data_IF_067884895891
#
_entry.id   IF_067884895891
#
_cell.length_a   1.000
_cell.length_b   1.000
_cell.length_c   1.000
_cell.angle_alpha   90.00
_cell.angle_beta   90.00
_cell.angle_gamma   90.00
#
_symmetry.space_group_name_H-M   'P 1'
#
loop_
_entity.id
_entity.type
_entity.pdbx_description
1 polymer ?
#
# COMPACT_ATOMS: atom_id res chain seq x y z
N UNK A 1 20.93 -9.76 7.21
CA UNK A 1 20.59 -9.74 7.90
C UNK A 1 19.71 -11.43 8.24
N UNK A 2 19.43 -12.16 9.27
CA UNK A 2 19.57 -13.25 9.58
C UNK A 2 17.71 -13.45 9.49
N UNK A 3 16.97 -14.41 9.25
CA UNK A 3 15.15 -15.01 9.68
C UNK A 3 15.01 -14.25 10.96
N UNK A 4 15.57 -14.28 12.00
CA UNK A 4 15.38 -14.48 13.26
C UNK A 4 15.26 -12.28 12.95
N UNK A 5 16.24 -11.77 12.78
CA UNK A 5 15.78 -9.97 12.78
C UNK A 5 15.17 -9.59 11.59
N UNK A 6 14.76 -10.27 10.54
CA UNK A 6 13.97 -10.22 9.46
C UNK A 6 12.74 -10.31 10.12
N UNK A 7 12.37 -11.17 10.68
CA UNK A 7 10.88 -11.33 11.51
C UNK A 7 10.59 -10.49 12.21
N UNK A 8 11.77 -10.13 13.14
CA UNK A 8 11.17 -8.89 13.68
C UNK A 8 11.23 -7.69 13.61
N UNK A 9 11.36 -7.44 12.69
CA UNK A 9 11.68 -6.00 11.52
C UNK A 9 10.51 -5.80 10.83
N UNK A 10 9.91 -6.92 10.28
CA UNK A 10 8.71 -7.19 9.25
C UNK A 10 7.50 -6.54 9.81
N UNK A 11 7.41 -5.35 8.45
CA UNK A 11 5.86 -4.12 8.96
C UNK A 11 5.36 -4.38 8.13
N UNK A 12 5.50 -4.76 6.72
CA UNK A 12 4.59 -4.94 5.47
C UNK A 12 5.08 -6.04 4.63
N UNK A 13 4.84 -7.24 4.16
CA UNK A 13 3.95 -8.44 3.58
C UNK A 13 3.55 -8.84 2.36
N UNK A 14 3.97 -8.25 1.10
CA UNK A 14 2.81 -8.57 0.02
C UNK A 14 2.73 -9.79 -0.03
N UNK A 15 1.80 -10.99 0.20
CA UNK A 15 1.89 -12.04 -0.02
C UNK A 15 2.10 -12.52 -1.21
N UNK A 16 1.16 -11.57 -1.79
CA UNK A 16 0.53 -12.43 -3.41
C UNK A 16 2.18 -11.92 -4.13
N UNK A 17 2.31 -10.86 -4.17
CA UNK A 17 3.89 -10.70 -4.64
C UNK A 17 5.07 -11.93 -4.48
N UNK A 18 4.86 -11.69 -3.41
CA UNK A 18 6.14 -13.15 -2.46
C UNK A 18 5.59 -14.67 -3.37
N UNK A 19 4.70 -14.78 -3.14
CA UNK A 19 3.57 -16.25 -3.67
C UNK A 19 4.63 -15.97 -5.29
N UNK A 20 4.28 -15.13 -5.97
CA UNK A 20 4.26 -15.20 -7.61
C UNK A 20 5.71 -14.85 -8.04
N UNK A 21 6.67 -14.52 -6.78
CA UNK A 21 7.94 -14.22 -7.23
C UNK A 21 8.60 -15.70 -6.83
N UNK A 22 8.03 -16.08 -5.50
CA UNK A 22 8.86 -17.53 -5.24
C UNK A 22 8.55 -18.42 -6.41
N UNK A 23 7.42 -18.87 -6.96
CA UNK A 23 7.00 -19.10 -8.18
C UNK A 23 8.05 -19.10 -9.50
N UNK A 24 7.96 -17.85 -9.63
CA UNK A 24 8.82 -17.30 -10.90
C UNK A 24 10.28 -17.35 -10.76
N UNK A 25 11.02 -17.60 -9.74
CA UNK A 25 12.10 -17.39 -9.47
C UNK A 25 12.92 -18.56 -9.04
N UNK A 26 11.91 -19.47 -7.74
CA UNK A 26 12.49 -20.43 -7.86
C UNK A 26 11.93 -21.73 -8.84
N UNK A 27 11.18 -21.68 -8.98
CA UNK A 27 10.56 -22.77 -10.07
C UNK A 27 9.41 -23.77 -9.08
N UNK A 28 9.10 -23.26 -7.98
CA UNK A 28 8.26 -23.95 -6.93
C UNK A 28 6.92 -23.78 -7.36
N UNK A 29 5.96 -24.49 -8.09
CA UNK A 29 4.39 -24.11 -8.66
C UNK A 29 4.24 -24.50 -7.13
N UNK A 30 2.74 -24.07 -6.87
CA UNK A 30 1.62 -23.90 -5.96
C UNK A 30 0.76 -25.43 -6.09
N UNK A 31 0.41 -26.13 -5.31
CA UNK A 31 -0.33 -27.37 -4.92
C UNK A 31 -1.98 -26.05 -5.37
N UNK A 32 -2.49 -26.26 -6.38
CA UNK A 32 -3.54 -25.33 -7.18
C UNK A 32 -4.88 -26.60 -6.67
N UNK A 33 -5.96 -25.84 -5.77
CA UNK A 33 -6.93 -26.53 -5.13
C UNK A 33 -8.24 -25.58 -6.14
N UNK A 34 -8.66 -25.47 -7.32
CA UNK A 34 -9.86 -25.23 -7.56
C UNK A 34 -11.28 -25.65 -6.70
N UNK A 35 -11.58 -24.44 -5.82
CA UNK A 35 -13.15 -24.39 -4.95
C UNK A 35 -13.99 -23.58 -6.42
N UNK A 36 -15.07 -24.70 -6.88
CA UNK A 36 -16.24 -24.28 -7.08
C UNK A 36 -17.49 -24.38 -6.46
N UNK A 37 -17.80 -22.97 -5.92
CA UNK A 37 -18.66 -22.34 -4.90
C UNK A 37 -20.30 -22.09 -5.69
N UNK A 38 -20.80 -23.35 -6.00
CA UNK A 38 -21.95 -23.19 -6.18
C UNK A 38 -23.33 -22.81 -5.27
N UNK A 39 -23.62 -21.34 -5.72
CA UNK A 39 -24.92 -20.52 -4.85
C UNK A 39 -25.80 -21.07 -4.71
N UNK A 40 -26.14 -21.67 -3.34
CA UNK A 40 -27.12 -22.25 -2.91
C UNK A 40 -27.85 -21.22 -2.41
N UNK A 41 -29.05 -20.20 -3.65
CA UNK A 41 -30.01 -19.56 -3.13
C UNK A 41 -31.08 -20.36 -3.44
N UNK A 42 -31.68 -21.00 -1.94
CA UNK A 42 -33.28 -21.33 -1.56
C UNK A 42 -34.51 -20.00 -1.91
N UNK A 43 -34.56 -20.17 -3.36
CA UNK A 43 -35.90 -18.91 -3.47
C UNK A 43 -35.97 -18.04 -4.82
N UNK A 44 -36.47 -19.07 -5.99
CA UNK A 44 -37.40 -18.60 -6.83
C UNK A 44 -36.49 -17.76 -7.77
N UNK A 45 -35.82 -18.76 -9.01
CA UNK A 45 -35.16 -18.92 -10.24
C UNK A 45 -35.79 -17.94 -11.17
N UNK A 46 -35.19 -16.92 -11.71
CA UNK A 46 -35.87 -16.56 -13.11
C UNK A 46 -34.22 -16.94 -13.61
N UNK A 47 -34.71 -17.79 -15.04
CA UNK A 47 -33.78 -19.05 -15.51
C UNK A 47 -33.14 -17.87 -16.60
N UNK A 48 -32.32 -16.95 -16.80
CA UNK A 48 -31.94 -16.20 -18.12
C UNK A 48 -30.82 -15.46 -17.56
N UNK A 49 -29.83 -14.90 -16.72
CA UNK A 49 -29.08 -14.82 -16.70
C UNK A 49 -28.06 -14.79 -15.10
N UNK A 50 -27.38 -16.00 -15.06
CA UNK A 50 -26.47 -16.50 -13.81
C UNK A 50 -25.52 -16.73 -14.35
N UNK A 51 -24.78 -16.35 -15.63
CA UNK A 51 -22.78 -16.82 -15.51
C UNK A 51 -21.88 -16.84 -14.18
N UNK A 52 -22.50 -16.95 -13.07
CA UNK A 52 -22.02 -16.99 -11.55
C UNK A 52 -21.57 -17.90 -11.16
N UNK A 53 -20.79 -18.74 -11.95
CA UNK A 53 -19.82 -19.95 -11.03
C UNK A 53 -18.71 -18.79 -10.84
N UNK A 54 -18.79 -18.28 -9.60
CA UNK A 54 -17.10 -17.80 -9.14
C UNK A 54 -16.20 -19.28 -8.91
N UNK A 55 -15.44 -19.59 -9.35
CA UNK A 55 -14.62 -20.18 -9.15
C UNK A 55 -13.31 -19.50 -8.20
N UNK A 56 -13.15 -19.94 -7.64
CA UNK A 56 -12.08 -19.57 -6.32
C UNK A 56 -10.84 -20.92 -6.86
N UNK A 57 -9.98 -19.63 -7.32
CA UNK A 57 -8.84 -20.93 -7.26
C UNK A 57 -8.31 -20.47 -6.10
N UNK A 58 -7.25 -21.51 -5.14
CA UNK A 58 -6.72 -21.64 -4.01
C UNK A 58 -5.23 -21.88 -4.34
N UNK A 59 -4.72 -20.93 -4.23
CA UNK A 59 -2.93 -21.40 -4.01
C UNK A 59 -2.66 -21.87 -2.94
N UNK A 60 -1.59 -23.07 -2.65
CA UNK A 60 -1.11 -23.42 -1.68
C UNK A 60 0.33 -23.76 -1.56
N UNK A 61 1.45 -23.71 -0.97
CA UNK A 61 2.55 -23.68 -1.05
C UNK A 61 2.82 -24.78 0.14
N UNK A 62 3.86 -25.55 0.46
CA UNK A 62 4.54 -26.30 1.12
C UNK A 62 5.64 -25.32 2.23
N UNK A 63 5.31 -24.17 1.64
CA UNK A 63 6.56 -23.34 2.82
C UNK A 63 5.69 -22.35 3.36
N UNK A 64 5.97 -21.23 4.30
CA UNK A 64 5.23 -20.48 4.63
C UNK A 64 5.33 -19.20 3.68
N UNK A 65 4.61 -18.01 3.63
CA UNK A 65 4.92 -16.90 3.10
C UNK A 65 6.42 -16.11 3.59
N UNK A 66 6.66 -16.59 4.97
CA UNK A 66 7.74 -15.75 5.81
C UNK A 66 9.12 -16.96 5.49
N UNK A 67 9.05 -18.19 5.09
CA UNK A 67 9.57 -18.74 4.15
C UNK A 67 10.31 -18.69 3.14
N UNK A 68 9.61 -18.23 2.51
CA UNK A 68 9.37 -17.59 0.89
C UNK A 68 10.29 -16.36 0.78
N UNK A 69 9.89 -15.45 1.31
CA UNK A 69 10.43 -14.46 1.91
C UNK A 69 11.80 -14.85 2.27
N UNK A 70 12.20 -15.38 2.89
CA UNK A 70 13.77 -15.83 3.30
C UNK A 70 14.54 -16.03 2.30
N UNK A 71 14.10 -16.94 1.11
CA UNK A 71 14.81 -17.43 -0.18
C UNK A 71 15.23 -16.59 -1.00
N UNK A 72 14.00 -15.51 -1.21
CA UNK A 72 13.60 -14.50 -2.11
C UNK A 72 14.40 -13.28 -1.35
N UNK A 73 15.08 -12.93 -0.58
CA UNK A 73 15.37 -12.36 0.34
C UNK A 73 16.77 -11.31 -0.69
N UNK A 74 17.89 -12.59 -1.21
CA UNK A 74 18.97 -12.24 -1.74
C UNK A 74 18.58 -11.94 -3.22
N UNK A 75 17.72 -12.49 -3.97
CA UNK A 75 16.76 -11.37 -5.31
C UNK A 75 16.81 -10.32 -4.99
N UNK A 76 15.82 -10.21 -3.96
CA UNK A 76 15.34 -9.23 -3.78
C UNK A 76 16.18 -7.55 -3.12
N UNK A 77 17.62 -8.43 -3.13
CA UNK A 77 18.38 -7.25 -2.47
C UNK A 77 18.74 -6.62 -3.85
N UNK A 78 18.96 -7.63 -4.99
CA UNK A 78 19.50 -7.35 -6.54
C UNK A 78 18.57 -5.78 -7.19
N UNK A 79 17.29 -5.42 -6.81
CA UNK A 79 16.82 -4.11 -6.76
C UNK A 79 17.53 -2.86 -6.66
N UNK A 80 17.41 -2.13 -7.58
CA UNK A 80 17.99 -0.77 -7.16
C UNK A 80 17.42 0.18 -6.33
N UNK A 81 18.53 0.92 -6.01
CA UNK A 81 17.86 2.02 -4.80
C UNK A 81 17.35 3.27 -5.56
N UNK A 82 15.92 3.45 -5.07
CA UNK A 82 15.66 4.87 -6.03
C UNK A 82 15.60 6.07 -5.34
N UNK A 83 16.62 6.86 -6.20
CA UNK A 83 17.27 7.76 -6.04
C UNK A 83 16.42 9.10 -5.42
N UNK A 84 15.17 9.24 -6.89
CA UNK A 84 14.58 10.14 -7.23
C UNK A 84 13.56 9.73 -7.71
N UNK A 85 12.42 10.05 -7.80
CA UNK A 85 11.09 10.31 -9.01
C UNK A 85 11.70 11.04 -10.12
N UNK A 86 11.88 10.97 -11.40
CA UNK A 86 11.14 11.39 -12.44
C UNK A 86 11.16 9.95 -13.70
N UNK A 87 9.86 9.42 -13.02
CA UNK A 87 9.15 8.11 -13.90
C UNK A 87 8.30 9.38 -14.81
N UNK A 88 8.54 9.94 -15.77
CA UNK A 88 7.88 10.82 -16.58
C UNK A 88 6.14 9.96 -16.77
N UNK A 89 5.33 11.18 -17.07
CA UNK A 89 3.26 10.66 -16.80
C UNK A 89 3.47 9.69 -18.14
N UNK A 90 2.78 8.49 -18.09
CA UNK A 90 3.13 7.15 -19.12
C UNK A 90 4.03 5.89 -18.63
N UNK A 91 4.72 6.47 -18.18
CA UNK A 91 6.06 5.56 -18.22
C UNK A 91 5.77 4.44 -17.17
N UNK A 92 6.68 2.72 -17.67
CA UNK A 92 6.60 1.70 -17.39
C UNK A 92 6.27 1.83 -15.62
N UNK A 93 5.71 1.27 -14.51
CA UNK A 93 6.54 1.15 -13.23
C UNK A 93 7.63 0.33 -12.96
N UNK A 94 8.27 1.19 -11.97
CA UNK A 94 9.62 0.65 -11.56
C UNK A 94 9.27 -0.03 -9.88
N UNK A 95 10.22 -1.21 -9.91
CA UNK A 95 10.61 -1.73 -8.44
C UNK A 95 11.80 -1.37 -7.71
N UNK A 96 12.09 -0.83 -6.87
CA UNK A 96 13.45 -0.70 -6.37
C UNK A 96 13.40 -0.02 -5.02
N UNK A 97 14.17 -0.35 -3.65
CA UNK A 97 14.13 -0.01 -2.90
C UNK A 97 14.27 1.42 -2.53
N UNK A 98 13.38 1.80 -0.98
CA UNK A 98 13.45 3.67 -0.75
C UNK A 98 13.79 3.11 1.04
N UNK A 99 14.77 3.83 1.50
CA UNK A 99 15.36 4.21 2.88
C UNK A 99 14.68 5.71 3.44
N UNK A 100 14.10 5.12 4.32
CA UNK A 100 13.77 6.52 5.02
C UNK A 100 12.45 6.40 6.02
N UNK A 101 11.85 7.30 6.32
CA UNK A 101 10.32 7.03 7.68
C UNK A 101 9.00 6.96 6.91
N UNK A 102 8.48 5.80 7.58
CA UNK A 102 7.15 5.37 7.53
C UNK A 102 6.50 6.15 8.30
N UNK A 103 5.65 6.87 7.90
CA UNK A 103 4.67 7.50 8.54
C UNK A 103 2.92 7.60 8.13
N UNK A 104 2.13 7.86 8.93
CA UNK A 104 0.50 8.39 8.47
C UNK A 104 0.68 10.07 8.06
N UNK A 105 -0.39 10.53 6.68
CA UNK A 105 -0.58 11.52 6.75
C UNK A 105 -1.81 11.45 6.59
N UNK A 106 -2.83 12.53 6.38
CA UNK A 106 -4.47 12.76 6.40
C UNK A 106 -3.94 14.27 5.88
N UNK A 107 -4.89 13.62 3.92
CA UNK A 107 -5.35 14.61 3.23
C UNK A 107 -6.72 15.18 3.74
N UNK A 108 -6.72 16.95 3.72
CA UNK A 108 -7.72 17.30 3.76
C UNK A 108 -8.77 17.80 2.23
N UNK A 109 -9.44 17.83 1.42
CA UNK A 109 -9.86 17.74 0.34
C UNK A 109 -11.10 19.05 0.88
N UNK A 110 -10.68 20.46 0.42
CA UNK A 110 -11.63 21.47 0.54
C UNK A 110 -12.28 22.24 -0.40
N UNK A 111 -13.66 21.97 -0.44
CA UNK A 111 -14.15 22.54 -0.90
C UNK A 111 -13.86 23.98 -1.74
N UNK A 112 -13.37 23.85 -3.50
CA UNK A 112 -13.24 25.77 -3.90
C UNK A 112 -15.15 25.74 -3.75
N UNK A 113 -15.08 27.14 -2.79
CA UNK A 113 -15.92 28.03 -3.07
C UNK A 113 -15.97 28.79 -4.38
N UNK A 114 -16.62 28.81 -5.32
CA UNK A 114 -17.14 29.78 -6.19
C UNK A 114 -17.20 31.10 -5.96
N UNK A 115 -16.54 32.07 -5.39
CA UNK A 115 -16.43 33.05 -5.41
C UNK A 115 -17.34 33.92 -6.79
N UNK A 116 -18.69 33.27 -7.18
CA UNK A 116 -19.30 34.34 -8.32
C UNK A 116 -19.55 36.19 -7.80
N UNK A 117 -18.11 36.65 -7.66
CA UNK A 117 -18.07 38.15 -7.71
C UNK A 117 -19.11 38.93 -8.37
N UNK A 118 -20.73 38.69 -7.40
CA UNK A 118 -21.55 39.57 -7.60
C UNK A 118 -21.35 40.98 -6.46
N UNK A 119 -21.11 41.65 -6.32
CA UNK A 119 -21.73 42.81 -5.95
C UNK A 119 -22.92 42.69 -5.16
N UNK A 120 -22.41 42.68 -4.04
CA UNK A 120 -23.45 43.01 -2.64
C UNK A 120 -23.17 43.34 -1.55
N UNK A 121 -22.67 44.33 -1.32
CA UNK A 121 -22.80 45.05 0.31
C UNK A 121 -23.69 43.65 1.33
N UNK A 122 -23.15 42.97 2.24
CA UNK A 122 -23.64 43.11 3.65
C UNK A 122 -22.71 41.95 4.80
N UNK A 123 -21.70 42.66 5.63
CA UNK A 123 -21.10 41.95 6.67
C UNK A 123 -21.64 40.62 7.23
N UNK A 124 -19.89 40.06 7.11
CA UNK A 124 -19.55 38.64 8.28
C UNK A 124 -20.35 37.77 8.59
N UNK A 125 -20.82 36.43 8.00
CA UNK A 125 -20.78 35.43 9.04
C UNK A 125 -19.28 34.75 8.13
N UNK A 126 -18.75 34.19 8.97
CA UNK A 126 -17.59 33.00 8.19
C UNK A 126 -17.88 32.20 7.51
N UNK A 127 -17.23 32.02 6.46
CA UNK A 127 -17.40 31.13 5.69
C UNK A 127 -16.80 29.85 6.00
N UNK A 128 -17.92 28.75 6.45
CA UNK A 128 -17.33 27.44 6.64
C UNK A 128 -16.96 26.78 5.03
N UNK A 129 -16.13 26.87 4.80
CA UNK A 129 -15.46 25.87 3.70
C UNK A 129 -15.95 24.37 4.26
N UNK A 130 -17.10 23.96 3.51
CA UNK A 130 -17.10 22.48 4.15
C UNK A 130 -16.60 22.01 3.23
N UNK A 131 -15.51 20.58 4.57
CA UNK A 131 -14.44 19.39 4.24
C UNK A 131 -15.05 18.26 2.97
N UNK A 132 -15.07 17.78 1.85
CA UNK A 132 -15.62 17.47 1.29
C UNK A 132 -15.23 15.85 1.65
N UNK A 133 -14.21 15.96 1.82
CA UNK A 133 -13.93 14.76 2.34
C UNK A 133 -12.25 14.77 2.91
N UNK A 134 -11.73 14.07 3.99
CA UNK A 134 -10.41 13.51 4.00
C UNK A 134 -9.76 12.19 4.20
N UNK A 135 -8.73 11.78 3.60
CA UNK A 135 -8.09 10.35 3.59
C UNK A 135 -7.20 10.67 4.28
N UNK A 136 -6.21 9.22 5.29
CA UNK A 136 -5.80 8.61 5.85
C UNK A 136 -4.60 7.91 5.11
N UNK A 137 -3.96 8.04 5.10
CA UNK A 137 -2.42 6.93 4.25
C UNK A 137 -1.32 6.80 4.60
N UNK A 138 -0.52 5.86 4.55
CA UNK A 138 1.08 5.31 4.92
C UNK A 138 1.71 6.59 3.62
N UNK A 139 2.35 6.91 4.14
CA UNK A 139 3.68 7.63 3.24
C UNK A 139 4.83 6.62 4.11
N UNK A 140 6.27 6.81 2.50
CA UNK A 140 7.41 6.68 3.05
C UNK A 140 8.37 7.95 2.45
N UNK A 141 8.96 8.40 3.17
CA UNK A 141 9.60 9.44 3.25
C UNK A 141 11.32 9.24 2.98
N UNK A 142 11.87 9.52 1.43
CA UNK A 142 12.92 9.54 1.80
C UNK A 142 14.36 10.08 2.92
N UNK A 143 15.23 9.17 2.93
CA UNK A 143 16.52 10.35 3.85
C UNK A 143 16.90 11.18 3.25
N UNK A 144 16.64 12.68 3.98
CA UNK A 144 17.29 13.65 3.24
C UNK A 144 15.85 14.70 2.36
N UNK A 145 14.50 14.14 2.58
CA UNK A 145 13.19 14.66 2.38
C UNK A 145 12.95 14.91 0.53
N UNK A 146 13.48 14.30 -0.35
CA UNK A 146 13.59 14.58 -1.57
C UNK A 146 12.52 13.77 -2.42
N UNK A 147 12.25 12.75 -1.54
CA UNK A 147 10.70 11.62 -2.10
C UNK A 147 9.96 11.58 -0.87
N UNK A 148 8.63 11.67 -1.76
CA UNK A 148 7.58 11.35 -0.50
C UNK A 148 7.09 10.64 -1.78
N UNK A 149 6.33 8.93 -1.08
CA UNK A 149 5.80 8.23 -1.92
C UNK A 149 4.26 7.77 -0.64
N UNK A 150 3.26 8.25 -1.40
CA UNK A 150 2.27 7.82 -1.24
C UNK A 150 1.93 6.23 -1.22
N UNK A 151 1.30 5.63 -0.40
CA UNK A 151 1.53 3.86 -0.65
C UNK A 151 0.31 3.60 -0.76
N UNK A 152 -0.21 2.70 -1.57
CA UNK A 152 -1.46 1.96 -1.77
C UNK A 152 -1.16 0.59 -0.51
N UNK A 153 -1.77 0.47 0.53
CA UNK A 153 -0.94 -0.22 1.15
C UNK A 153 -2.84 -1.55 0.83
N UNK A 154 -2.54 -2.50 1.45
CA UNK A 154 -3.54 -3.55 1.84
C UNK A 154 -3.61 -4.09 3.17
N UNK A 155 -4.79 -3.58 4.49
CA UNK A 155 -4.10 -3.96 5.77
C UNK A 155 -4.11 -5.15 6.18
N UNK A 156 -4.38 -5.97 5.52
CA UNK A 156 -3.98 -7.54 5.90
C UNK A 156 -3.04 -7.61 5.42
N UNK A 157 -1.64 -6.91 5.16
CA UNK A 157 -0.48 -7.35 4.56
C UNK A 157 0.74 -6.64 5.83
N UNK A 158 0.22 -5.98 6.96
CA UNK A 158 0.64 -5.33 8.02
C UNK A 158 1.10 -6.63 8.55
N UNK A 159 2.35 -6.57 9.54
CA UNK A 159 2.45 -7.59 10.60
C UNK A 159 2.19 -6.72 11.95
N UNK A 160 2.23 -7.68 13.01
CA UNK A 160 1.41 -6.74 14.61
C UNK A 160 0.95 -5.54 14.80
N UNK A 161 -0.29 -5.84 13.39
CA UNK A 161 -1.86 -4.80 13.86
C UNK A 161 -1.34 -3.20 13.43
N UNK A 162 0.41 -3.21 13.16
CA UNK A 162 0.65 -1.97 12.29
C UNK A 162 -0.24 -1.16 11.38
N UNK A 163 -1.11 -1.95 10.44
CA UNK A 163 -2.21 -1.21 10.12
C UNK A 163 -3.65 -0.53 10.26
N UNK A 164 -3.34 -0.73 12.32
CA UNK A 164 -4.72 -0.22 13.27
C UNK A 164 -3.73 1.82 12.91
N UNK A 165 -2.98 1.69 12.85
CA UNK A 165 -1.87 2.98 12.81
C UNK A 165 -2.85 4.33 11.96
N UNK A 166 -3.58 3.73 10.85
CA UNK A 166 -4.60 4.69 10.21
C UNK A 166 -5.47 4.88 10.99
N UNK A 167 -6.20 4.42 11.88
CA UNK A 167 -7.46 4.20 12.90
C UNK A 167 -6.89 5.29 13.75
N UNK A 168 -5.76 5.13 14.31
CA UNK A 168 -5.69 5.75 15.48
C UNK A 168 -4.97 7.04 15.12
N UNK A 169 -4.53 7.81 14.11
CA UNK A 169 -4.22 8.68 13.60
C UNK A 169 -5.32 10.02 13.99
N UNK A 170 -4.59 11.19 14.75
CA UNK A 170 -5.70 12.47 15.30
C UNK A 170 -6.13 12.07 16.58
N UNK A 171 -6.52 10.61 16.87
CA UNK A 171 -7.41 10.29 18.33
C UNK A 171 -6.29 10.09 18.93
N UNK A 172 -4.90 9.38 18.75
CA UNK A 172 -4.40 8.69 19.63
C UNK A 172 -3.13 9.05 19.30
N UNK A 173 -2.68 9.06 18.05
CA UNK A 173 -1.42 9.28 17.99
C UNK A 173 -1.34 10.59 17.68
N UNK A 174 -0.17 11.65 17.94
CA UNK A 174 0.54 12.39 17.38
C UNK A 174 1.62 12.39 17.03
N UNK A 175 2.33 11.51 16.51
CA UNK A 175 3.50 11.51 15.79
C UNK A 175 3.52 10.27 15.87
N UNK A 176 4.15 9.12 14.30
CA UNK A 176 4.13 8.38 13.55
C UNK A 176 5.32 8.21 12.74
N UNK A 177 7.24 7.93 13.24
CA UNK A 177 7.86 7.74 12.20
C UNK A 177 8.48 6.43 12.49
N UNK A 178 8.77 5.90 11.73
CA UNK A 178 9.44 4.28 11.64
C UNK A 178 10.30 4.13 10.82
N UNK A 179 11.94 4.10 10.87
CA UNK A 179 12.30 4.45 10.29
C UNK A 179 12.49 2.82 9.32
N UNK A 180 12.45 3.27 8.37
CA UNK A 180 12.37 1.53 7.61
C UNK A 180 12.98 1.48 6.14
N UNK A 181 13.44 0.50 5.77
CA UNK A 181 13.58 0.29 4.42
C UNK A 181 12.62 -0.64 3.31
N UNK A 182 12.14 0.00 2.72
CA UNK A 182 11.00 -0.41 1.77
C UNK A 182 11.38 -0.60 0.43
N UNK A 183 10.71 -2.09 -0.18
CA UNK A 183 10.61 -2.68 -1.52
C UNK A 183 9.47 -2.34 -2.21
N UNK A 184 9.60 -1.01 -2.98
CA UNK A 184 8.15 -0.40 -3.93
C UNK A 184 8.10 -0.70 -5.31
N UNK A 185 7.05 -0.92 -5.70
CA UNK A 185 6.45 -0.40 -7.18
C UNK A 185 6.08 0.91 -6.99
N UNK A 186 6.99 1.36 -7.90
CA UNK A 186 6.45 3.34 -8.24
C UNK A 186 5.72 3.51 -9.37
N UNK A 187 5.05 3.80 -9.63
CA UNK A 187 3.99 4.61 -10.86
C UNK A 187 4.46 5.71 -11.40
N UNK A 188 4.54 5.64 -12.73
CA UNK A 188 4.59 7.30 -13.35
C UNK A 188 3.16 8.16 -13.21
N UNK A 189 2.64 8.01 -11.92
CA UNK A 189 1.27 8.92 -11.48
C UNK A 189 1.77 9.56 -9.80
N UNK A 190 1.01 11.05 -10.34
CA UNK A 190 0.99 11.66 -9.08
C UNK A 190 -0.26 12.05 -8.55
N UNK A 191 -0.91 11.35 -6.86
CA UNK A 191 -2.15 11.97 -6.11
C UNK A 191 -2.55 13.57 -6.78
N UNK A 192 -3.62 13.45 -6.48
CA UNK A 192 -4.09 15.08 -6.51
C UNK A 192 -3.66 16.33 -5.88
N UNK A 193 -2.77 14.94 -4.77
CA UNK A 193 -1.99 16.38 -3.63
C UNK A 193 -0.46 15.94 -3.56
N UNK A 194 -0.39 15.74 -5.10
CA UNK A 194 1.19 16.22 -5.92
C UNK A 194 2.34 15.18 -5.40
N UNK A 195 1.75 14.07 -4.17
CA UNK A 195 2.49 13.06 -4.16
C UNK A 195 2.58 11.48 -5.05
N UNK A 196 3.70 11.27 -4.79
CA UNK A 196 4.08 9.95 -5.85
C UNK A 196 3.84 8.93 -5.36
N UNK A 197 2.91 7.67 -6.31
CA UNK A 197 1.91 6.64 -6.21
C UNK A 197 2.82 5.69 -6.29
N UNK A 198 2.79 4.65 -4.84
CA UNK A 198 4.11 3.66 -4.95
C UNK A 198 3.03 2.63 -4.13
N UNK A 199 3.19 1.16 -4.37
CA UNK A 199 2.48 -0.15 -3.73
C UNK A 199 4.03 -0.47 -2.89
N UNK A 200 3.99 -0.82 -1.67
CA UNK A 200 4.63 -1.55 -1.08
C UNK A 200 4.21 -2.98 -1.01
N UNK A 201 5.78 -3.66 -1.71
CA UNK A 201 6.16 -5.03 -1.72
C UNK A 201 6.45 -5.67 -0.57
N UNK A 202 7.58 -4.89 0.26
CA UNK A 202 8.39 -5.62 1.48
C UNK A 202 8.54 -4.44 2.12
N UNK A 203 7.83 -3.88 3.45
CA UNK A 203 8.81 -3.03 4.11
C UNK A 203 8.91 -4.02 5.95
N UNK A 204 10.19 -3.43 5.80
CA UNK A 204 11.31 -3.98 7.63
C UNK A 204 11.91 -2.74 7.75
N UNK A 205 11.77 -2.75 8.98
CA UNK A 205 12.71 -1.39 10.13
C UNK A 205 13.57 -1.28 9.81
N UNK A 206 14.00 -0.72 9.86
CA UNK A 206 16.10 -0.50 9.93
C UNK A 206 16.55 -0.09 11.25
N UNK A 207 17.39 -0.50 12.24
CA UNK A 207 18.38 -0.21 13.03
C UNK A 207 18.45 1.10 12.67
N UNK A 208 17.81 1.92 13.57
CA UNK A 208 18.32 3.25 13.85
C UNK A 208 19.80 3.35 14.11
N UNK A 209 20.15 4.19 13.26
CA UNK A 209 21.64 5.08 13.71
C UNK A 209 21.45 5.90 14.83
N UNK A 210 22.27 5.34 15.69
CA UNK A 210 21.48 5.67 17.25
C UNK A 210 23.22 7.05 17.33
#
# INVERSE_FOLDING_TARGET
MDSKGLLETLVYLDRDFVAAAYEALKGHAPLTQVTRNEGKNAGATIPFFTAGLSATETRTFTVSTFGMLTELLPEFEKYPLLAAPPLPAKSASRIGWIAGELSVFKVVVKERSKQHDQLTRVSSVGTYDPVKGSETYFAVRSAGGTLKLALITTPDYFTSGLGALLRLYETVLEQVSIPVRALVRVYGATSSFQEWIGVPLLIHERAGDA
#
